data_IF_312471826728
#
_entry.id   IF_312471826728
#
_cell.length_a   1.000
_cell.length_b   1.000
_cell.length_c   1.000
_cell.angle_alpha   90.00
_cell.angle_beta   90.00
_cell.angle_gamma   90.00
#
_symmetry.space_group_name_H-M   'P 1'
#
loop_
_entity.id
_entity.type
_entity.pdbx_description
1 polymer ?
#
# COMPACT_ATOMS: atom_id res chain seq x y z
N UNK A 1 0.16 11.99 17.60
CA UNK A 1 1.08 10.42 17.52
C UNK A 1 1.45 11.04 16.24
N UNK A 2 2.34 10.02 16.04
CA UNK A 2 3.70 10.20 14.48
C UNK A 2 3.25 8.57 13.99
N UNK A 3 3.05 9.04 12.65
CA UNK A 3 2.64 7.86 11.61
C UNK A 3 3.25 7.07 11.86
N UNK A 4 4.79 6.98 11.91
CA UNK A 4 5.66 5.93 12.03
C UNK A 4 5.70 5.30 13.71
N UNK A 5 5.17 5.65 14.46
CA UNK A 5 5.06 5.12 15.99
C UNK A 5 3.82 3.80 15.45
N UNK A 6 2.53 4.54 15.08
CA UNK A 6 1.69 3.59 14.23
C UNK A 6 2.32 2.53 13.72
N UNK A 7 2.82 2.63 12.71
CA UNK A 7 3.16 1.83 11.62
C UNK A 7 4.00 0.68 12.41
N UNK A 8 5.10 1.33 13.17
CA UNK A 8 5.79 0.24 14.19
C UNK A 8 5.05 -0.45 14.76
N UNK A 9 3.53 -0.20 15.62
CA UNK A 9 3.41 -1.28 16.03
C UNK A 9 1.99 -2.25 15.02
N UNK A 10 1.37 -1.71 13.99
CA UNK A 10 0.38 -2.67 13.04
C UNK A 10 1.29 -3.65 12.30
N UNK A 11 2.34 -2.83 11.97
CA UNK A 11 3.40 -3.59 11.24
C UNK A 11 4.45 -4.41 11.89
N UNK A 12 4.50 -4.76 13.17
CA UNK A 12 5.50 -4.77 13.53
C UNK A 12 6.82 -6.29 13.25
N UNK A 13 5.84 -6.91 12.71
CA UNK A 13 6.27 -8.96 12.19
C UNK A 13 7.18 -7.91 10.68
N UNK A 14 6.30 -7.68 9.98
CA UNK A 14 6.66 -6.97 8.45
C UNK A 14 8.02 -6.64 8.74
N UNK A 15 7.96 -5.68 9.53
CA UNK A 15 8.88 -4.82 9.96
C UNK A 15 10.71 -4.63 10.29
N UNK A 16 9.94 -5.58 11.25
CA UNK A 16 11.34 -6.68 11.69
C UNK A 16 12.16 -7.12 11.23
N UNK A 17 11.74 -7.63 10.00
CA UNK A 17 12.14 -8.62 9.16
C UNK A 17 12.58 -7.74 7.77
N UNK A 18 12.35 -6.65 7.56
CA UNK A 18 12.82 -5.72 6.59
C UNK A 18 14.27 -5.19 6.99
N UNK A 19 15.15 -5.42 5.95
CA UNK A 19 16.09 -4.42 6.05
C UNK A 19 16.10 -3.14 6.37
N UNK A 20 17.24 -2.33 7.71
CA UNK A 20 16.68 -1.23 8.18
C UNK A 20 16.89 0.23 7.04
N UNK A 21 17.98 -0.30 5.98
CA UNK A 21 17.36 1.30 4.74
C UNK A 21 15.96 1.16 4.47
N UNK A 22 15.82 -0.18 3.81
CA UNK A 22 14.15 -0.27 3.17
C UNK A 22 13.03 0.40 4.38
N UNK A 23 13.29 -0.40 5.04
CA UNK A 23 12.28 0.47 6.15
C UNK A 23 12.36 2.02 6.68
N UNK A 24 13.37 2.67 6.67
CA UNK A 24 13.65 4.41 6.72
C UNK A 24 13.08 4.19 5.38
N UNK A 25 13.46 4.21 4.46
CA UNK A 25 13.00 4.73 3.35
C UNK A 25 11.38 4.89 2.87
N UNK A 26 11.02 3.18 3.28
CA UNK A 26 9.38 2.91 3.73
C UNK A 26 8.65 4.29 4.15
N UNK A 27 9.18 4.49 5.36
CA UNK A 27 8.74 4.78 6.42
C UNK A 27 8.48 6.65 6.56
N UNK A 28 10.25 7.39 6.07
CA UNK A 28 10.46 8.46 5.54
C UNK A 28 9.55 8.90 4.24
N UNK A 29 9.07 7.94 3.24
CA UNK A 29 8.16 8.34 2.31
C UNK A 29 6.33 8.37 2.33
N UNK A 30 5.93 7.51 3.72
CA UNK A 30 5.03 7.57 4.46
C UNK A 30 5.03 9.09 5.16
N UNK A 31 5.77 8.68 6.25
CA UNK A 31 5.98 10.81 6.08
C UNK A 31 5.52 11.77 5.21
N UNK A 32 6.74 11.95 4.43
CA UNK A 32 6.51 13.20 3.67
C UNK A 32 5.17 13.17 2.80
N UNK A 33 4.59 11.90 2.41
CA UNK A 33 3.28 11.54 1.77
C UNK A 33 1.70 12.68 2.75
N UNK A 34 1.96 12.05 3.94
CA UNK A 34 1.43 12.57 4.86
C UNK A 34 1.30 14.14 4.95
N UNK A 35 2.69 14.66 5.25
CA UNK A 35 2.87 15.35 5.07
C UNK A 35 2.52 16.95 3.86
N UNK A 36 2.97 16.22 2.83
CA UNK A 36 2.88 17.01 1.71
C UNK A 36 1.26 16.49 1.23
N UNK A 37 0.14 15.20 1.70
CA UNK A 37 -0.51 15.63 0.85
C UNK A 37 -1.15 15.14 -0.44
N UNK A 38 -0.15 14.41 -1.09
CA UNK A 38 -0.11 13.99 -2.66
C UNK A 38 0.80 12.82 -2.94
N UNK A 39 0.04 11.91 -3.37
CA UNK A 39 0.87 10.47 -3.66
C UNK A 39 1.18 10.77 -5.47
N UNK A 40 2.38 11.57 -5.51
CA UNK A 40 3.22 11.53 -6.84
C UNK A 40 4.99 11.46 -6.40
N UNK A 41 5.86 10.89 -6.97
CA UNK A 41 6.62 10.30 -7.04
C UNK A 41 7.92 12.21 -6.32
N UNK A 42 7.30 12.96 -7.22
CA UNK A 42 7.63 14.72 -6.91
C UNK A 42 7.47 14.91 -5.83
N UNK A 43 6.04 14.96 -5.31
CA UNK A 43 5.49 15.61 -3.92
C UNK A 43 6.41 14.87 -2.96
N UNK A 44 6.14 13.57 -2.91
CA UNK A 44 6.78 12.88 -1.88
C UNK A 44 8.56 13.30 -1.78
N UNK A 45 9.02 13.60 -2.90
CA UNK A 45 10.39 13.68 -3.18
C UNK A 45 10.71 14.76 -2.29
N UNK A 46 9.77 15.85 -2.13
CA UNK A 46 9.94 17.55 -2.04
C UNK A 46 9.53 17.06 -0.80
N UNK A 47 8.58 16.99 -0.19
CA UNK A 47 8.23 16.57 1.54
C UNK A 47 9.02 16.14 2.24
N UNK A 48 9.89 15.69 2.09
CA UNK A 48 11.14 14.31 2.66
C UNK A 48 11.12 14.99 3.87
N UNK A 49 11.21 14.20 4.94
CA UNK A 49 11.24 14.94 6.08
C UNK A 49 12.98 15.21 5.89
N UNK A 50 12.84 16.52 6.59
CA UNK A 50 14.25 17.33 6.74
C UNK A 50 15.41 17.59 5.71
N UNK A 51 14.85 16.98 4.64
CA UNK A 51 15.74 17.24 3.23
C UNK A 51 15.74 18.39 2.89
N UNK A 52 16.72 19.25 2.45
CA UNK A 52 17.23 20.94 1.86
C UNK A 52 17.10 20.83 0.48
N UNK A 53 16.88 19.14 -0.29
CA UNK A 53 17.14 19.48 -2.27
C UNK A 53 16.42 18.14 -2.37
N UNK A 54 15.73 18.12 -3.35
CA UNK A 54 14.46 17.55 -3.69
C UNK A 54 15.32 16.02 -4.47
N UNK A 55 16.68 16.14 -5.21
CA UNK A 55 17.74 15.46 -5.73
C UNK A 55 17.88 14.10 -5.01
N UNK A 56 18.11 13.55 -3.76
CA UNK A 56 18.58 12.37 -2.79
C UNK A 56 17.15 11.90 -2.23
N UNK A 57 15.90 12.60 -2.11
CA UNK A 57 14.62 11.89 -2.13
C UNK A 57 14.07 11.84 -2.82
N UNK A 58 14.63 11.89 -4.34
CA UNK A 58 14.07 11.41 -5.50
C UNK A 58 14.32 10.44 -5.65
N UNK A 59 15.92 10.59 -5.92
CA UNK A 59 16.54 8.87 -6.15
C UNK A 59 16.26 7.83 -4.82
N UNK A 60 15.90 8.54 -3.33
CA UNK A 60 15.24 7.22 -2.63
C UNK A 60 13.66 7.04 -3.07
N UNK A 61 13.18 7.30 -3.45
CA UNK A 61 11.70 7.04 -3.88
C UNK A 61 11.42 6.29 -5.07
N UNK A 62 13.11 7.07 -6.03
CA UNK A 62 12.50 5.86 -7.19
C UNK A 62 13.17 4.59 -6.87
N UNK A 63 14.21 4.49 -6.07
CA UNK A 63 14.53 3.16 -5.66
C UNK A 63 13.93 2.15 -5.08
N UNK A 64 13.07 3.11 -4.14
CA UNK A 64 11.95 2.11 -3.53
C UNK A 64 10.88 1.76 -4.10
N UNK A 65 10.08 2.31 -5.30
CA UNK A 65 9.39 2.23 -6.46
C UNK A 65 9.51 0.48 -7.59
N UNK A 66 11.14 0.60 -7.18
CA UNK A 66 11.72 -0.50 -8.06
C UNK A 66 12.42 -1.64 -7.39
N UNK A 67 11.88 -2.08 -6.00
CA UNK A 67 12.81 -2.36 -4.97
C UNK A 67 11.95 -3.59 -5.30
N UNK A 68 12.48 -4.81 -6.17
CA UNK A 68 12.50 -6.03 -6.19
C UNK A 68 11.86 -6.39 -4.70
N UNK A 69 12.52 -6.39 -3.80
CA UNK A 69 12.70 -7.25 -2.02
C UNK A 69 11.53 -6.80 -1.31
N UNK A 70 11.35 -5.32 -2.07
CA UNK A 70 10.13 -4.83 -1.12
C UNK A 70 8.82 -5.45 -2.13
N UNK A 71 9.58 -5.54 -2.80
CA UNK A 71 7.85 -5.66 -3.47
C UNK A 71 7.29 -7.32 -3.26
N UNK A 72 8.00 -8.27 -3.20
CA UNK A 72 8.38 -9.11 -2.35
C UNK A 72 8.00 -9.41 -0.70
N UNK A 73 7.93 -8.41 -0.32
CA UNK A 73 7.34 -8.23 1.31
C UNK A 73 5.99 -7.72 0.88
N UNK A 74 5.34 -6.90 -0.18
CA UNK A 74 4.12 -6.62 -0.10
C UNK A 74 3.33 -7.13 0.71
N UNK A 75 3.06 -8.74 0.66
CA UNK A 75 2.12 -9.73 1.21
C UNK A 75 2.06 -9.66 2.77
N UNK A 76 3.41 -9.97 2.80
CA UNK A 76 3.10 -9.73 4.37
C UNK A 76 3.15 -8.43 4.84
N UNK A 77 3.11 -7.13 4.13
CA UNK A 77 2.92 -5.90 4.68
C UNK A 77 1.43 -5.81 4.94
N UNK A 78 1.07 -6.29 3.94
CA UNK A 78 -0.69 -6.55 3.71
C UNK A 78 -1.64 -7.09 5.19
N UNK A 79 -0.85 -8.31 5.02
CA UNK A 79 -0.85 -9.33 5.89
C UNK A 79 -0.72 -8.79 7.65
N UNK A 80 0.13 -8.04 7.99
CA UNK A 80 -0.10 -7.36 9.22
C UNK A 80 -0.57 -6.62 9.14
N UNK A 81 -1.45 -5.39 8.06
CA UNK A 81 -2.22 -4.53 8.38
C UNK A 81 -3.82 -5.22 8.44
N UNK A 82 -3.76 -6.29 7.36
CA UNK A 82 -4.89 -6.82 7.36
C UNK A 82 -4.91 -7.28 9.05
N UNK A 83 -4.39 -8.60 9.51
CA UNK A 83 -4.61 -8.28 11.23
C UNK A 83 -4.68 -7.23 12.05
N UNK A 84 -4.16 -6.37 11.72
CA UNK A 84 -4.31 -5.29 12.73
C UNK A 84 -5.85 -4.11 12.26
N UNK A 85 -6.21 -4.83 11.78
CA UNK A 85 -7.73 -4.38 11.22
C UNK A 85 -8.52 -5.24 11.09
N UNK A 86 -8.88 -6.33 10.67
CA UNK A 86 -10.05 -7.01 11.37
C UNK A 86 -9.81 -7.86 12.57
N UNK A 87 -10.40 -7.06 13.74
CA UNK A 87 -10.19 -7.25 15.18
C UNK A 87 -11.36 -7.88 15.43
N UNK A 88 -12.76 -7.72 14.51
CA UNK A 88 -13.83 -8.46 15.00
C UNK A 88 -14.61 -9.26 14.58
N UNK A 89 -15.09 -10.42 15.14
CA UNK A 89 -15.16 -12.06 15.06
C UNK A 89 -15.99 -12.06 13.56
N UNK A 90 -16.81 -11.33 13.35
CA UNK A 90 -17.09 -11.58 11.40
C UNK A 90 -17.07 -10.16 10.98
N UNK A 91 -15.50 -9.67 10.38
CA UNK A 91 -16.04 -8.46 9.52
C UNK A 91 -16.44 -8.30 7.99
N UNK A 92 -17.15 -6.99 8.05
CA UNK A 92 -17.38 -6.88 6.98
C UNK A 92 -15.80 -6.90 5.81
N UNK A 93 -16.19 -7.38 4.27
CA UNK A 93 -14.63 -6.77 3.69
C UNK A 93 -15.76 -6.49 2.54
N UNK A 94 -15.88 -5.31 1.94
CA UNK A 94 -15.93 -4.99 0.66
C UNK A 94 -15.03 -5.33 -0.14
N UNK A 95 -15.52 -6.00 -1.67
CA UNK A 95 -14.72 -5.83 -2.75
C UNK A 95 -15.47 -5.77 -4.05
N UNK A 96 -14.30 -4.86 -4.57
CA UNK A 96 -15.27 -3.54 -5.73
C UNK A 96 -13.75 -3.48 -6.75
N UNK A 97 -14.41 -3.43 -7.60
CA UNK A 97 -13.58 -3.35 -9.22
C UNK A 97 -13.58 -1.48 -9.33
N UNK A 98 -12.24 -0.75 -9.63
CA UNK A 98 -12.05 0.42 -9.80
C UNK A 98 -11.28 0.26 -11.18
N UNK A 99 -11.64 1.48 -12.33
CA UNK A 99 -10.64 1.69 -13.35
C UNK A 99 -9.34 2.28 -13.04
N UNK A 100 -7.73 2.16 -13.52
CA UNK A 100 -6.64 2.45 -13.07
C UNK A 100 -6.46 3.62 -13.62
N UNK A 101 -6.92 3.60 -15.36
CA UNK A 101 -6.57 3.87 -16.15
C UNK A 101 -7.95 4.64 -17.14
N UNK A 102 -7.86 5.95 -17.68
CA UNK A 102 -8.69 6.58 -18.44
C UNK A 102 -9.30 5.38 -19.60
N UNK A 103 -8.57 4.85 -19.61
CA UNK A 103 -8.74 4.02 -21.39
C UNK A 103 -9.10 2.20 -20.88
N UNK A 104 -9.70 2.03 -19.58
CA UNK A 104 -9.74 1.09 -19.02
C UNK A 104 -8.27 -0.53 -18.91
N UNK A 105 -7.47 0.04 -20.07
CA UNK A 105 -6.75 -1.24 -20.16
C UNK A 105 -6.20 -1.79 -18.86
N UNK A 106 -5.95 -1.31 -17.36
CA UNK A 106 -5.89 -1.76 -16.47
C UNK A 106 -7.34 -1.21 -15.50
N UNK A 107 -7.43 -2.37 -14.23
CA UNK A 107 -8.45 -2.29 -13.49
C UNK A 107 -7.96 -2.72 -12.17
N UNK A 108 -8.42 -2.32 -11.23
CA UNK A 108 -8.16 -2.50 -9.78
C UNK A 108 -9.27 -3.69 -9.07
N UNK A 109 -8.82 -4.36 -8.54
CA UNK A 109 -9.93 -5.61 -7.72
C UNK A 109 -9.06 -5.15 -6.29
N UNK A 110 -10.09 -4.75 -5.29
CA UNK A 110 -9.78 -4.30 -4.04
C UNK A 110 -10.43 -4.65 -3.05
N UNK A 111 -10.10 -5.37 -2.06
CA UNK A 111 -10.60 -5.89 -1.04
C UNK A 111 -10.49 -4.83 0.26
N UNK A 112 -11.78 -4.17 0.58
CA UNK A 112 -11.37 -3.27 1.57
C UNK A 112 -12.28 -3.68 3.00
N UNK A 113 -12.29 -2.89 4.12
CA UNK A 113 -12.72 -2.79 5.71
C UNK A 113 -13.29 -1.71 5.31
N UNK A 114 -15.05 -1.55 5.54
CA UNK A 114 -15.93 -0.19 5.91
C UNK A 114 -14.92 0.17 7.30
N UNK A 115 -14.74 1.49 7.79
CA UNK A 115 -14.40 2.21 9.01
C UNK A 115 -14.63 3.70 8.53
N UNK A 116 -15.40 4.00 9.74
CA UNK A 116 -15.72 5.64 9.67
C UNK A 116 -16.37 6.42 8.28
N UNK A 117 -17.02 5.67 7.71
CA UNK A 117 -17.48 6.25 5.88
C UNK A 117 -16.63 6.25 5.22
N UNK A 118 -15.40 5.26 5.28
CA UNK A 118 -14.30 5.21 4.35
C UNK A 118 -13.59 3.43 4.34
N UNK A 119 -12.94 3.39 3.03
CA UNK A 119 -12.12 2.08 3.05
C UNK A 119 -10.98 1.85 3.64
N UNK A 120 -10.78 1.01 4.04
CA UNK A 120 -8.94 0.61 4.66
C UNK A 120 -8.93 -0.48 3.51
N UNK A 121 -7.96 -0.50 2.87
CA UNK A 121 -7.64 -1.48 1.77
C UNK A 121 -6.56 -2.45 2.80
N UNK A 122 -7.17 -4.22 1.97
CA UNK A 122 -6.55 -5.14 3.16
C UNK A 122 -5.32 -5.82 1.92
N UNK A 123 -6.32 -6.10 0.59
CA UNK A 123 -5.66 -6.04 -0.82
C UNK A 123 -5.75 -5.46 -2.11
N UNK A 124 -5.06 -5.53 -3.01
CA UNK A 124 -5.55 -4.89 -4.18
C UNK A 124 -4.38 -5.75 -5.15
N UNK A 125 -5.33 -6.59 -6.04
CA UNK A 125 -4.77 -6.97 -7.41
C UNK A 125 -5.35 -6.22 -8.69
N UNK A 126 -3.62 -5.87 -9.24
CA UNK A 126 -4.20 -5.10 -10.83
C UNK A 126 -4.48 -6.24 -11.48
N UNK A 127 -5.56 -6.31 -12.91
CA UNK A 127 -5.71 -6.99 -13.63
C UNK A 127 -6.12 -5.84 -14.88
N UNK A 128 -5.77 -7.05 -15.67
CA UNK A 128 -5.81 -6.23 -17.15
C UNK A 128 -7.18 -6.05 -17.19
N UNK A 129 -8.01 -4.94 -18.22
CA UNK A 129 -9.32 -4.42 -18.14
C UNK A 129 -10.15 -5.34 -18.59
N UNK A 130 -9.37 -5.78 -19.68
CA UNK A 130 -10.66 -7.29 -20.80
C UNK A 130 -11.15 -8.67 -19.47
N UNK A 131 -10.59 -8.60 -18.36
CA UNK A 131 -10.95 -9.11 -17.55
C UNK A 131 -11.72 -8.71 -16.05
N UNK A 132 -11.64 -7.71 -16.08
CA UNK A 132 -13.07 -6.54 -15.32
C UNK A 132 -13.97 -7.67 -15.12
N UNK A 133 -14.36 -8.15 -13.81
CA UNK A 133 -15.52 -8.70 -13.91
C UNK A 133 -15.36 -10.14 -14.50
N UNK A 134 -14.66 -10.57 -14.63
CA UNK A 134 -14.21 -12.18 -15.12
C UNK A 134 -14.32 -13.15 -14.00
N UNK A 135 -14.72 -14.20 -13.64
CA UNK A 135 -14.95 -15.06 -12.78
C UNK A 135 -13.38 -15.59 -12.54
N UNK A 136 -12.40 -15.91 -13.26
CA UNK A 136 -11.45 -16.31 -12.91
C UNK A 136 -10.32 -15.38 -12.43
N UNK A 137 -10.56 -13.90 -13.06
CA UNK A 137 -9.40 -12.95 -11.53
C UNK A 137 -9.86 -13.01 -10.23
N UNK A 138 -11.71 -12.64 -10.35
CA UNK A 138 -12.04 -13.30 -9.14
C UNK A 138 -12.12 -14.22 -7.83
N UNK A 139 -12.02 -15.32 -8.62
CA UNK A 139 -11.26 -16.76 -7.85
C UNK A 139 -9.93 -16.68 -7.27
N UNK A 140 -9.00 -15.96 -8.47
CA UNK A 140 -7.74 -15.91 -8.17
C UNK A 140 -7.49 -14.69 -7.14
N UNK A 141 -8.29 -13.72 -7.12
CA UNK A 141 -8.28 -12.49 -5.85
C UNK A 141 -9.01 -12.85 -4.92
N UNK A 142 -10.08 -13.86 -4.79
CA UNK A 142 -10.29 -14.41 -3.31
C UNK A 142 -9.14 -15.44 -2.98
N UNK A 143 -8.34 -16.39 -3.34
CA UNK A 143 -7.37 -16.69 -3.58
C UNK A 143 -6.33 -16.54 -2.59
N UNK A 144 -6.42 -15.17 -3.13
CA UNK A 144 -5.06 -14.34 -2.32
C UNK A 144 -5.42 -13.60 -0.71
N UNK A 145 -7.23 -13.65 -0.95
CA UNK A 145 -7.51 -12.44 0.34
C UNK A 145 -7.57 -13.78 1.32
N UNK A 146 -8.16 -15.06 1.27
CA UNK A 146 -7.76 -16.19 2.58
C UNK A 146 -6.77 -16.33 3.39
#
# INVERSE_FOLDING_TARGET
MRASEVLQKCLSHSLSGMHALRRRALLGAVEALLHGGRLTLIDIARAWPGARRVRAPLKACDRLLRNRTLQGERSVIERDMAHWLLRGAQPVIVIDWSDLKPDKSWCLLRAAVPIGGRTLTLLDMVVAGKQQGSPGAEKRFLQHLK
#
